data_IF_581018553260
#
_entry.id   IF_581018553260
#
_cell.length_a   1.000
_cell.length_b   1.000
_cell.length_c   1.000
_cell.angle_alpha   90.00
_cell.angle_beta   90.00
_cell.angle_gamma   90.00
#
_symmetry.space_group_name_H-M   'P 1'
#
loop_
_entity.id
_entity.type
_entity.pdbx_description
1 polymer ?
#
# COMPACT_ATOMS: atom_id res chain seq x y z
N UNK A 1 -3.14 26.14 -3.27
CA UNK A 1 -2.52 24.54 -2.16
C UNK A 1 -4.28 24.04 -2.00
N UNK A 2 -4.37 22.58 -2.53
CA UNK A 2 -5.28 22.42 -1.85
C UNK A 2 -5.49 21.32 -0.28
N UNK A 3 -5.69 21.58 0.55
CA UNK A 3 -5.98 21.25 1.91
C UNK A 3 -6.57 19.63 1.86
N UNK A 4 -5.95 18.76 2.33
CA UNK A 4 -6.75 17.22 2.12
C UNK A 4 -7.67 17.22 3.92
N UNK A 5 -9.12 16.90 3.25
CA UNK A 5 -9.92 17.12 4.63
C UNK A 5 -9.00 16.32 5.91
N UNK A 6 -8.50 16.77 7.34
CA UNK A 6 -9.46 16.59 8.41
C UNK A 6 -10.12 15.46 8.01
N UNK A 7 -10.27 14.15 8.29
CA UNK A 7 -11.03 12.75 8.66
C UNK A 7 -10.83 11.92 7.59
N UNK A 8 -10.09 11.60 6.67
CA UNK A 8 -10.31 10.61 6.04
C UNK A 8 -10.03 9.15 6.54
N UNK A 9 -11.21 8.56 6.40
CA UNK A 9 -11.13 7.14 6.52
C UNK A 9 -11.39 6.07 7.60
N UNK A 10 -11.70 5.24 7.35
CA UNK A 10 -11.39 3.86 8.33
C UNK A 10 -10.05 3.28 8.21
N UNK A 11 -9.60 2.31 8.92
CA UNK A 11 -8.02 2.30 8.62
C UNK A 11 -8.22 0.93 6.96
N UNK A 12 -7.38 1.62 6.33
CA UNK A 12 -7.43 0.58 4.84
C UNK A 12 -8.17 1.48 3.88
N UNK A 13 -8.62 3.12 4.22
CA UNK A 13 -9.16 3.49 3.15
C UNK A 13 -8.24 4.33 2.07
N UNK A 14 -8.22 3.97 0.83
CA UNK A 14 -6.73 4.74 0.08
C UNK A 14 -6.98 6.02 -0.25
N UNK A 15 -6.03 6.82 0.10
CA UNK A 15 -6.09 8.63 0.18
C UNK A 15 -5.66 8.64 -1.45
N UNK A 16 -4.77 8.28 -1.84
CA UNK A 16 -4.29 8.47 -3.12
C UNK A 16 -3.85 7.24 -3.91
N UNK A 17 -4.63 6.75 -4.91
CA UNK A 17 -4.67 5.57 -5.76
C UNK A 17 -3.07 6.12 -6.91
N UNK A 18 -2.91 5.20 -7.27
CA UNK A 18 -1.64 5.01 -8.38
C UNK A 18 -2.63 5.32 -10.22
N UNK A 19 -1.83 6.24 -10.55
CA UNK A 19 -2.21 6.36 -11.83
C UNK A 19 -2.64 5.24 -12.76
N UNK A 20 -3.68 5.23 -14.06
CA UNK A 20 -3.85 4.48 -15.00
C UNK A 20 -3.01 3.33 -15.00
N UNK A 21 -1.90 4.28 -15.75
CA UNK A 21 -0.85 3.66 -16.65
C UNK A 21 0.43 3.81 -16.11
N UNK A 22 1.70 3.32 -16.47
CA UNK A 22 2.91 2.92 -16.02
C UNK A 22 4.22 2.77 -17.15
N UNK A 23 5.05 2.62 -17.44
CA UNK A 23 6.22 1.98 -18.16
C UNK A 23 7.38 1.41 -16.89
N UNK A 24 7.95 0.75 -17.62
CA UNK A 24 9.49 0.33 -16.38
C UNK A 24 10.15 1.68 -16.47
N UNK A 25 10.78 1.51 -15.52
CA UNK A 25 11.73 2.80 -14.64
C UNK A 25 11.02 4.16 -13.85
N UNK A 26 9.59 3.97 -14.26
CA UNK A 26 8.79 4.72 -13.38
C UNK A 26 8.66 4.12 -12.18
N UNK A 27 7.74 5.39 -11.13
CA UNK A 27 7.57 4.98 -10.13
C UNK A 27 6.09 5.07 -9.79
N UNK A 28 4.92 3.99 -9.36
CA UNK A 28 3.84 3.63 -8.91
C UNK A 28 3.49 4.27 -6.96
N UNK A 29 3.03 5.56 -6.81
CA UNK A 29 2.53 5.00 -5.26
C UNK A 29 1.18 5.28 -5.02
N UNK A 30 0.98 4.94 -3.98
CA UNK A 30 -0.31 4.66 -3.13
C UNK A 30 0.19 5.18 -1.85
N UNK A 31 -1.02 5.83 -1.34
CA UNK A 31 -1.52 5.99 -0.05
C UNK A 31 -2.49 6.17 0.67
N UNK A 32 -2.61 5.08 2.20
CA UNK A 32 -3.51 4.55 2.98
C UNK A 32 -3.67 5.28 3.74
N UNK A 33 -4.74 5.22 4.24
CA UNK A 33 -5.25 5.30 6.38
C UNK A 33 -4.77 4.01 6.91
N UNK A 34 -3.81 4.45 7.68
CA UNK A 34 -3.30 3.24 8.93
C UNK A 34 -2.98 3.33 9.47
N UNK A 35 -2.63 2.13 10.43
CA UNK A 35 -1.94 2.26 11.78
C UNK A 35 -0.92 1.91 12.10
N UNK A 36 -0.34 2.12 13.89
CA UNK A 36 1.23 2.20 13.81
C UNK A 36 1.91 0.96 13.44
N UNK A 37 2.78 0.69 13.11
CA UNK A 37 3.00 -0.60 12.76
C UNK A 37 3.92 -1.13 13.69
N UNK A 38 3.88 -0.59 14.31
CA UNK A 38 4.12 -1.85 16.41
C UNK A 38 3.28 -2.54 16.70
N UNK A 39 2.08 -1.91 16.07
CA UNK A 39 0.88 -2.59 17.18
C UNK A 39 1.37 -4.42 16.40
N UNK A 40 1.85 -4.51 15.43
CA UNK A 40 2.36 -5.98 14.76
C UNK A 40 3.62 -6.04 13.47
N UNK A 41 4.27 -6.17 14.13
CA UNK A 41 5.97 -6.21 13.67
C UNK A 41 5.96 -7.08 12.10
N UNK A 42 4.84 -8.02 12.07
CA UNK A 42 4.52 -8.66 10.70
C UNK A 42 5.95 -9.82 10.30
N UNK A 43 6.52 -10.45 11.86
CA UNK A 43 7.72 -10.87 11.15
C UNK A 43 6.97 -12.40 10.59
N UNK A 44 7.76 -12.35 9.88
CA UNK A 44 7.77 -13.83 8.33
C UNK A 44 6.33 -13.22 7.22
N UNK A 45 5.53 -12.15 7.76
CA UNK A 45 4.91 -11.42 6.89
C UNK A 45 5.11 -10.28 5.89
N UNK A 46 4.56 -9.40 5.56
CA UNK A 46 4.89 -8.05 4.91
C UNK A 46 3.99 -7.16 5.06
N UNK A 47 3.80 -5.80 5.34
CA UNK A 47 3.25 -4.84 5.38
C UNK A 47 2.58 -4.68 3.63
N UNK A 48 3.23 -4.16 2.76
CA UNK A 48 2.72 -4.11 1.51
C UNK A 48 3.20 -5.55 0.62
N UNK A 49 2.22 -5.56 -0.89
CA UNK A 49 2.04 -6.29 -1.71
C UNK A 49 2.40 -5.64 -3.23
N UNK A 50 3.58 -6.31 -3.84
CA UNK A 50 2.70 -5.64 -5.30
C UNK A 50 2.47 -7.23 -6.11
N UNK A 51 1.15 -6.83 -6.66
CA UNK A 51 0.62 -8.17 -7.14
C UNK A 51 0.24 -7.98 -8.60
N UNK A 52 0.28 -8.86 -9.50
CA UNK A 52 0.46 -9.00 -10.81
C UNK A 52 -1.17 -10.21 -11.19
N UNK A 53 -1.75 -9.64 -12.12
CA UNK A 53 -2.60 -10.34 -12.71
C UNK A 53 -2.47 -11.47 -13.85
N UNK A 54 -2.81 -12.80 -13.26
CA UNK A 54 -2.00 -14.40 -14.16
C UNK A 54 -3.62 -14.60 -14.50
N UNK A 55 -4.04 -14.87 -15.33
CA UNK A 55 -5.46 -15.74 -15.72
C UNK A 55 -6.25 -14.69 -14.53
N UNK A 56 -7.48 -15.54 -13.98
CA UNK A 56 -8.01 -15.51 -13.16
C UNK A 56 -7.57 -15.06 -11.59
N UNK A 57 -5.75 -15.28 -11.37
CA UNK A 57 -5.16 -15.07 -10.40
C UNK A 57 -5.04 -13.98 -10.31
N UNK A 58 -4.58 -13.42 -9.02
CA UNK A 58 -3.24 -12.20 -8.42
C UNK A 58 -2.24 -12.96 -8.08
N UNK A 59 -0.93 -12.91 -8.45
CA UNK A 59 0.35 -12.92 -7.71
C UNK A 59 0.67 -12.16 -7.27
N UNK A 60 1.86 -12.57 -5.99
CA UNK A 60 2.57 -11.35 -5.76
C UNK A 60 4.19 -11.33 -6.62
N UNK A 61 4.55 -10.53 -7.29
CA UNK A 61 5.75 -10.35 -7.53
C UNK A 61 6.74 -9.34 -7.03
N UNK A 62 6.17 -8.40 -6.14
CA UNK A 62 7.48 -8.23 -4.77
C UNK A 62 6.57 -8.02 -3.28
N UNK A 63 6.70 -7.48 -2.14
CA UNK A 63 6.53 -7.30 -0.90
C UNK A 63 7.78 -6.06 0.17
N UNK A 64 7.85 -5.91 0.92
CA UNK A 64 8.68 -4.66 1.39
C UNK A 64 10.33 -5.17 1.66
N UNK A 65 10.21 -6.27 1.36
CA UNK A 65 11.67 -7.08 1.42
C UNK A 65 12.63 -6.97 -0.14
N UNK A 66 12.03 -6.26 -0.90
CA UNK A 66 12.35 -6.03 -2.30
C UNK A 66 12.71 -4.51 -2.28
N UNK A 67 14.30 -4.61 -2.63
CA UNK A 67 14.62 -3.34 -3.35
C UNK A 67 14.12 -2.35 -3.61
N UNK A 68 12.94 -3.15 -4.58
CA UNK A 68 11.89 -1.88 -5.64
C UNK A 68 10.89 -1.68 -5.15
N UNK A 69 10.56 -2.21 -3.98
CA UNK A 69 9.74 -1.35 -2.77
C UNK A 69 10.42 -0.54 -1.65
N UNK A 70 9.23 0.46 -1.53
CA UNK A 70 8.97 1.34 0.19
C UNK A 70 7.93 1.18 0.84
N UNK A 71 8.04 1.38 2.03
CA UNK A 71 7.10 1.52 2.95
C UNK A 71 7.51 2.88 4.02
N UNK A 72 6.52 3.67 4.10
CA UNK A 72 6.62 4.91 4.87
C UNK A 72 5.72 5.07 5.57
N UNK A 73 5.72 4.77 6.79
CA UNK A 73 4.61 5.93 7.89
C UNK A 73 4.98 7.17 8.06
N UNK A 74 3.44 7.60 8.42
CA UNK A 74 3.76 8.96 9.09
C UNK A 74 2.75 9.08 9.60
N UNK A 75 3.02 9.81 10.95
CA UNK A 75 1.89 10.38 11.87
C UNK A 75 1.12 11.19 11.51
N UNK A 76 -0.57 11.82 11.28
CA UNK A 76 -1.12 12.25 10.88
C UNK A 76 -2.26 13.10 12.15
N UNK A 77 -0.96 14.27 12.66
CA UNK A 77 -2.37 14.82 13.60
C UNK A 77 -1.58 13.91 14.74
N UNK A 78 -2.65 13.96 16.04
CA UNK A 78 -3.18 12.89 16.91
C UNK A 78 -3.21 12.25 17.32
N UNK A 79 -4.42 11.78 16.49
CA UNK A 79 -5.04 9.90 16.13
C UNK A 79 -4.75 9.63 14.67
N UNK A 80 -4.34 10.27 14.07
CA UNK A 80 -4.22 9.39 12.67
C UNK A 80 -3.35 9.44 12.34
N UNK A 81 -2.57 8.12 11.27
CA UNK A 81 -2.04 7.98 10.59
C UNK A 81 -1.69 7.73 8.83
N UNK A 82 -0.79 7.54 8.28
CA UNK A 82 -0.99 7.26 6.62
C UNK A 82 0.68 6.64 6.56
N UNK A 83 0.20 5.80 5.61
CA UNK A 83 1.08 4.53 5.01
C UNK A 83 1.31 5.05 3.48
N UNK A 84 2.41 5.62 3.03
CA UNK A 84 3.17 5.50 1.76
C UNK A 84 3.62 4.27 0.80
N UNK A 85 2.94 3.74 0.07
CA UNK A 85 4.01 2.44 -0.15
C UNK A 85 3.86 3.07 -1.73
N UNK A 86 5.50 2.81 -2.26
CA UNK A 86 5.93 3.15 -3.61
C UNK A 86 6.68 1.98 -4.28
N UNK A 87 6.51 1.74 -5.24
CA UNK A 87 6.84 0.46 -6.54
C UNK A 87 7.79 0.86 -7.63
N UNK A 88 8.81 1.22 -7.85
CA UNK A 88 9.71 1.69 -8.39
C UNK A 88 9.58 0.31 -9.46
N UNK A 89 8.77 0.50 -10.67
CA UNK A 89 8.91 -0.19 -11.73
C UNK A 89 10.17 -1.03 -11.99
N UNK A 90 10.65 -2.30 -12.37
CA UNK A 90 11.89 -2.72 -12.72
C UNK A 90 11.82 -2.75 -14.42
N UNK A 91 12.70 -2.26 -15.09
CA UNK A 91 13.19 -2.51 -16.18
C UNK A 91 12.49 -3.41 -17.07
N UNK A 92 12.45 -5.02 -16.61
CA UNK A 92 12.38 -6.23 -16.96
C UNK A 92 10.88 -6.70 -16.53
N UNK A 93 10.13 -5.71 -15.73
CA UNK A 93 8.56 -6.22 -15.62
C UNK A 93 7.68 -5.81 -16.75
N UNK A 94 6.94 -7.30 -16.56
CA UNK A 94 6.74 -7.72 -17.53
C UNK A 94 5.40 -6.72 -17.71
N UNK A 95 4.57 -6.75 -19.03
CA UNK A 95 3.57 -5.89 -19.84
C UNK A 95 1.93 -6.43 -18.66
N UNK A 96 1.20 -5.96 -18.27
CA UNK A 96 -0.32 -6.37 -17.89
C UNK A 96 -1.13 -5.59 -16.13
N UNK A 97 -1.51 -6.22 -15.65
CA UNK A 97 -2.24 -5.67 -14.68
C UNK A 97 -2.01 -5.65 -13.36
N UNK A 98 -2.06 -4.49 -12.76
CA UNK A 98 -0.78 -4.56 -11.41
C UNK A 98 -2.30 -3.77 -10.18
N UNK A 99 -1.79 -4.48 -8.82
CA UNK A 99 -2.44 -3.37 -7.51
C UNK A 99 -1.48 -3.76 -6.60
N UNK A 100 -1.45 -2.41 -6.11
CA UNK A 100 -0.82 -2.94 -4.40
C UNK A 100 -1.45 -2.98 -3.38
N UNK A 101 -1.44 -4.07 -2.91
CA UNK A 101 -2.28 -4.65 -0.75
C UNK A 101 -1.13 -3.81 -0.26
N UNK A 102 -1.67 -2.96 0.86
CA UNK A 102 -1.51 -2.76 2.44
C UNK A 102 -2.04 -3.93 2.79
N UNK A 103 -1.18 -4.40 3.99
CA UNK A 103 -1.48 -4.87 5.56
C UNK A 103 -1.42 -4.15 6.50
N UNK A 104 -2.14 -3.95 7.62
CA UNK A 104 -2.12 -3.63 8.92
C UNK A 104 -2.66 -4.11 10.21
N UNK A 105 -2.60 -3.57 11.44
CA UNK A 105 -2.86 -4.04 12.63
C UNK A 105 -3.30 -2.62 13.36
N UNK A 106 -4.71 -2.45 13.44
CA UNK A 106 -5.32 -1.17 14.03
C UNK A 106 -5.41 -2.16 15.43
N UNK A 107 -4.99 -0.50 16.65
CA UNK A 107 -5.52 -1.11 17.74
C UNK A 107 -7.06 -0.81 18.37
N UNK A 108 -7.31 -0.54 18.98
CA UNK A 108 -8.58 0.22 18.97
C UNK A 108 -8.41 0.91 20.80
N UNK A 109 -9.50 1.50 21.24
CA UNK A 109 -9.20 1.93 22.22
C UNK A 109 -9.18 1.04 23.72
N UNK A 110 -9.67 -0.14 23.89
CA UNK A 110 -9.42 -1.14 24.78
C UNK A 110 -8.63 -2.35 24.29
N UNK A 111 -7.52 -1.43 23.76
CA UNK A 111 -6.08 -2.51 23.28
C UNK A 111 -6.30 -3.58 22.27
N UNK A 112 -7.64 -3.74 22.06
CA UNK A 112 -7.98 -4.45 21.31
C UNK A 112 -7.48 -4.71 19.42
N UNK A 113 -6.47 -5.73 19.14
CA UNK A 113 -5.52 -5.82 17.71
C UNK A 113 -6.68 -6.15 16.43
N UNK A 114 -7.11 -5.60 15.84
CA UNK A 114 -7.46 -6.00 14.20
C UNK A 114 -6.83 -5.71 13.52
N UNK A 115 -6.68 -6.84 12.21
CA UNK A 115 -5.55 -7.02 11.36
C UNK A 115 -6.83 -6.22 9.87
N UNK A 116 -6.54 -5.72 9.21
CA UNK A 116 -7.05 -5.28 7.84
C UNK A 116 -5.88 -5.25 6.23
N UNK A 117 -7.07 -5.63 5.42
CA UNK A 117 -6.43 -5.78 4.35
C UNK A 117 -6.58 -3.93 3.36
N UNK A 118 -5.70 -3.14 2.56
CA UNK A 118 -6.30 -2.60 1.77
C UNK A 118 -5.73 -2.70 0.56
N UNK A 119 -6.36 -2.25 -1.03
CA UNK A 119 -5.98 -2.03 -2.52
C UNK A 119 -6.34 -1.59 -3.19
N UNK A 120 -5.43 -1.07 -4.07
CA UNK A 120 -5.53 -0.06 -5.12
C UNK A 120 -6.28 -0.54 -5.97
N UNK A 121 -6.77 0.35 -6.54
CA UNK A 121 -7.67 0.10 -8.09
C UNK A 121 -6.39 -0.37 -9.19
N UNK A 122 -6.83 -1.25 -10.01
CA UNK A 122 -5.86 -1.82 -10.81
C UNK A 122 -5.34 -0.78 -11.51
N UNK A 123 -3.82 -0.66 -12.06
CA UNK A 123 -3.00 0.08 -13.39
C UNK A 123 -2.38 -1.04 -14.08
N UNK A 124 -2.30 -0.41 -15.29
CA UNK A 124 -1.52 -0.98 -16.22
C UNK A 124 0.29 -0.83 -15.98
N UNK A 125 0.89 -1.43 -16.75
CA UNK A 125 2.00 -1.42 -16.61
C UNK A 125 2.23 -1.85 -18.48
N UNK A 126 3.00 -0.67 -18.95
CA UNK A 126 2.81 -1.07 -20.74
C UNK A 126 4.58 -1.23 -20.93
#
# INVERSE_FOLDING_TARGET
MRGAPADAGSFGAVIAEPSATYRPGQAVEAVFVSALPNNDLRRGGTYLEVVRREGASWVRIADDGDWATSFRWQRQGRAGSHVSIRWDVPGDTTPGQYRIVHHGTARDRNGMLTAFSATTREFTVV
#
